data_IF_930960369294
#
_entry.id   IF_930960369294
#
_cell.length_a   1.000
_cell.length_b   1.000
_cell.length_c   1.000
_cell.angle_alpha   90.00
_cell.angle_beta   90.00
_cell.angle_gamma   90.00
#
_symmetry.space_group_name_H-M   'P 1'
#
loop_
_entity.id
_entity.type
_entity.pdbx_description
1 polymer ?
#
# COMPACT_ATOMS: atom_id res chain seq x y z
N UNK A 1 -5.34 -20.86 -5.40
CA UNK A 1 -4.77 -19.82 -5.37
C UNK A 1 -4.45 -19.27 -6.66
N UNK A 2 -4.81 -18.15 -7.21
CA UNK A 2 -4.10 -17.39 -8.29
C UNK A 2 -2.94 -16.82 -7.85
N UNK A 3 -1.75 -17.69 -8.57
CA UNK A 3 -0.20 -17.48 -8.35
C UNK A 3 0.34 -16.19 -9.65
N UNK A 4 -0.16 -15.06 -9.45
CA UNK A 4 0.15 -13.87 -10.53
C UNK A 4 1.80 -13.37 -9.73
N UNK A 5 2.51 -14.14 -10.34
CA UNK A 5 4.00 -13.32 -10.09
C UNK A 5 4.36 -12.98 -11.82
N UNK A 6 4.05 -11.72 -11.87
CA UNK A 6 4.85 -10.95 -12.98
C UNK A 6 5.95 -10.67 -12.43
N UNK A 7 7.15 -10.63 -12.93
CA UNK A 7 8.56 -10.38 -12.34
C UNK A 7 8.88 -8.97 -12.23
N UNK A 8 8.18 -7.86 -12.64
CA UNK A 8 8.37 -6.81 -12.02
C UNK A 8 6.99 -6.02 -11.12
N UNK A 9 6.04 -6.89 -10.67
CA UNK A 9 5.11 -6.54 -9.58
C UNK A 9 5.35 -6.20 -8.46
N UNK A 10 5.63 -5.45 -7.68
CA UNK A 10 5.22 -5.19 -6.55
C UNK A 10 4.31 -5.16 -5.40
N UNK A 11 3.89 -6.28 -4.77
CA UNK A 11 3.01 -6.66 -3.74
C UNK A 11 2.87 -5.83 -2.30
N UNK A 12 1.91 -4.62 -2.30
CA UNK A 12 1.94 -3.86 -0.96
C UNK A 12 1.08 -4.55 -0.20
N UNK A 13 1.19 -4.72 1.14
CA UNK A 13 0.08 -5.70 1.67
C UNK A 13 0.15 -4.44 3.18
N UNK A 14 -1.00 -4.21 3.42
CA UNK A 14 -1.74 -3.06 4.83
C UNK A 14 -1.60 -4.46 5.68
N UNK A 15 -1.93 -3.70 7.18
CA UNK A 15 -1.71 -4.34 8.44
C UNK A 15 -2.44 -5.11 8.82
N UNK A 16 -3.55 -5.02 8.43
CA UNK A 16 -4.57 -5.76 8.70
C UNK A 16 -4.70 -7.44 8.01
N UNK A 17 -3.78 -8.02 7.04
CA UNK A 17 -4.03 -8.58 6.04
C UNK A 17 -2.77 -9.78 6.89
N UNK A 18 -2.28 -10.06 8.26
CA UNK A 18 -1.07 -10.52 8.85
C UNK A 18 -1.36 -11.64 8.87
N UNK A 19 -2.79 -12.59 8.46
CA UNK A 19 -2.57 -13.55 8.65
C UNK A 19 -2.17 -14.47 7.50
N UNK A 20 -1.96 -14.02 6.29
CA UNK A 20 -1.36 -14.56 4.76
C UNK A 20 0.21 -13.79 4.27
N UNK A 21 0.25 -12.59 4.79
CA UNK A 21 1.81 -11.55 4.62
C UNK A 21 2.61 -10.48 5.51
N UNK A 22 3.83 -10.47 5.64
CA UNK A 22 4.23 -8.93 6.25
C UNK A 22 3.81 -8.48 5.69
N UNK A 23 3.46 -7.32 6.66
CA UNK A 23 2.79 -5.98 6.02
C UNK A 23 4.06 -5.30 6.16
N UNK A 24 3.83 -4.17 4.69
CA UNK A 24 4.95 -3.58 4.64
C UNK A 24 4.15 -2.21 3.83
N UNK A 25 3.04 -1.96 4.47
CA UNK A 25 2.25 -0.75 4.55
C UNK A 25 1.76 -0.67 6.15
N UNK A 26 1.78 0.14 6.61
CA UNK A 26 1.35 0.58 7.66
C UNK A 26 0.23 2.01 8.11
N UNK A 27 -1.30 1.66 8.23
CA UNK A 27 -2.32 2.34 8.80
C UNK A 27 -2.21 2.81 10.24
N UNK A 28 -2.15 3.96 10.13
CA UNK A 28 -2.72 4.70 11.45
C UNK A 28 -3.78 5.40 11.67
N UNK A 29 -4.93 5.25 12.30
CA UNK A 29 -6.03 5.94 13.06
C UNK A 29 -5.76 6.55 14.44
N UNK A 30 -5.57 7.82 14.08
CA UNK A 30 -5.33 8.83 15.57
C UNK A 30 -6.74 9.08 16.27
N UNK A 31 -6.53 9.28 17.46
CA UNK A 31 -7.39 9.41 18.18
C UNK A 31 -8.53 10.79 17.92
N UNK A 32 -8.15 12.06 17.28
CA UNK A 32 -8.49 12.50 16.53
C UNK A 32 -9.54 12.04 15.63
N UNK A 33 -9.02 11.06 14.91
CA UNK A 33 -9.92 10.23 13.76
C UNK A 33 -9.13 10.64 12.25
N UNK A 34 -7.90 10.93 12.41
CA UNK A 34 -7.41 10.81 11.35
C UNK A 34 -6.68 9.80 10.90
N UNK A 35 -6.69 9.48 10.09
CA UNK A 35 -6.11 8.26 9.20
C UNK A 35 -4.79 8.51 8.57
N UNK A 36 -3.55 8.07 8.63
CA UNK A 36 -2.52 8.68 8.18
C UNK A 36 -1.46 6.87 7.72
N UNK A 37 -1.61 6.60 6.37
CA UNK A 37 -0.41 5.25 6.55
C UNK A 37 0.92 6.10 6.19
N UNK A 38 1.74 4.83 6.18
CA UNK A 38 3.24 4.95 6.06
C UNK A 38 3.67 3.50 5.40
N UNK A 39 4.69 3.86 4.49
CA UNK A 39 5.21 2.94 3.30
C UNK A 39 7.20 2.98 3.98
N UNK A 40 7.17 1.80 4.15
CA UNK A 40 8.91 1.74 4.99
C UNK A 40 9.48 1.58 3.71
N UNK A 41 10.72 3.03 3.53
CA UNK A 41 12.28 2.65 3.08
C UNK A 41 12.84 1.08 2.82
N UNK A 42 12.78 0.43 1.79
CA UNK A 42 13.64 -1.12 1.93
C UNK A 42 15.24 -0.93 1.87
N UNK A 43 15.61 0.65 2.28
CA UNK A 43 17.08 0.90 2.07
C UNK A 43 17.15 2.30 2.71
N UNK A 44 17.88 2.09 3.66
CA UNK A 44 18.68 3.48 4.31
C UNK A 44 19.01 4.42 3.53
N UNK A 45 18.68 4.66 2.33
CA UNK A 45 19.76 6.36 1.12
C UNK A 45 18.63 7.35 1.61
N UNK A 46 19.29 8.19 2.73
CA UNK A 46 18.88 9.43 3.02
C UNK A 46 18.83 10.64 1.88
N UNK A 47 18.86 10.12 0.93
CA UNK A 47 18.61 11.18 -0.40
C UNK A 47 17.24 11.07 -0.71
N UNK A 48 16.45 9.92 -0.69
CA UNK A 48 15.44 9.03 -1.72
C UNK A 48 14.17 8.72 -0.94
N UNK A 49 12.95 9.14 -1.43
CA UNK A 49 12.22 9.35 -0.92
C UNK A 49 11.24 7.68 -1.05
N UNK A 50 10.90 6.80 0.08
CA UNK A 50 10.70 5.32 0.22
C UNK A 50 9.81 5.03 -1.27
N UNK A 51 8.98 6.40 -1.96
CA UNK A 51 8.48 5.72 -2.71
C UNK A 51 9.15 5.58 -3.95
N UNK A 52 10.41 6.32 -4.29
CA UNK A 52 11.43 5.96 -5.42
C UNK A 52 11.34 4.65 -5.83
N UNK A 53 11.27 3.65 -4.72
CA UNK A 53 11.51 2.65 -5.02
C UNK A 53 10.36 1.68 -5.80
N UNK A 54 9.46 2.09 -5.75
CA UNK A 54 8.52 1.90 -7.06
C UNK A 54 8.38 2.27 -8.37
N UNK A 55 9.56 3.13 -8.72
CA UNK A 55 9.81 3.61 -9.93
C UNK A 55 9.70 2.62 -11.48
N UNK A 56 8.63 3.04 -12.24
CA UNK A 56 8.27 1.94 -13.27
C UNK A 56 8.18 0.32 -12.71
N UNK A 57 7.09 0.21 -12.00
CA UNK A 57 6.55 -1.15 -11.37
C UNK A 57 4.99 -0.91 -11.83
N UNK A 58 4.73 -2.29 -11.45
CA UNK A 58 3.27 -2.50 -11.19
C UNK A 58 3.18 -2.65 -10.30
N UNK A 59 2.57 -2.07 -9.40
CA UNK A 59 2.02 -1.91 -7.71
C UNK A 59 0.39 -2.75 -8.23
N UNK A 60 0.60 -3.49 -6.60
CA UNK A 60 -0.51 -4.72 -6.55
C UNK A 60 -0.57 -4.58 -5.18
N UNK A 61 -1.83 -3.20 -4.48
CA UNK A 61 -2.26 -3.04 -2.88
C UNK A 61 -3.37 -3.71 -2.55
N UNK A 62 -3.13 -4.70 -1.45
CA UNK A 62 -3.85 -5.75 -0.76
C UNK A 62 -4.49 -4.91 0.96
N UNK A 63 -5.79 -4.67 0.63
CA UNK A 63 -6.46 -4.07 1.78
C UNK A 63 -7.50 -4.76 2.18
N UNK A 64 -7.71 -5.21 3.40
CA UNK A 64 -9.37 -5.29 3.75
C UNK A 64 -10.03 -4.51 3.99
N UNK A 65 -10.14 -3.16 3.70
CA UNK A 65 -11.01 -2.17 4.53
C UNK A 65 -11.32 -1.87 5.87
N UNK A 66 -10.43 -2.33 6.51
CA UNK A 66 -10.86 -2.01 7.81
C UNK A 66 -9.72 -1.89 8.73
N UNK A 67 -9.92 -1.03 9.57
CA UNK A 67 -10.75 -0.69 10.36
C UNK A 67 -11.06 0.61 9.70
N UNK A 68 -12.78 1.23 9.84
CA UNK A 68 -13.34 2.32 9.63
C UNK A 68 -12.60 2.79 7.73
N UNK A 69 -13.96 1.63 6.98
CA UNK A 69 -13.96 1.56 5.54
C UNK A 69 -13.23 2.88 4.65
N UNK A 70 -14.40 3.91 5.05
CA UNK A 70 -14.33 4.98 4.17
C UNK A 70 -13.62 5.95 5.02
N UNK A 71 -12.64 5.93 5.81
CA UNK A 71 -11.38 6.39 6.19
C UNK A 71 -10.56 5.79 5.67
N UNK A 72 -10.64 4.28 6.04
CA UNK A 72 -9.57 3.49 4.39
C UNK A 72 -9.54 3.80 3.09
N UNK A 73 -10.78 3.85 2.56
CA UNK A 73 -10.47 3.78 1.12
C UNK A 73 -10.18 5.39 0.91
N UNK A 74 -10.62 6.38 1.17
CA UNK A 74 -9.93 8.19 1.30
C UNK A 74 -8.39 7.97 1.47
N UNK A 75 -7.77 7.24 2.24
CA UNK A 75 -6.32 7.19 2.80
C UNK A 75 -5.47 6.33 1.79
N UNK A 76 -6.16 5.25 1.05
CA UNK A 76 -5.66 4.49 0.37
C UNK A 76 -5.51 5.41 -1.07
N UNK A 77 -6.92 6.25 -1.49
CA UNK A 77 -6.49 7.01 -2.62
C UNK A 77 -5.82 8.29 -2.40
N UNK A 78 -5.43 8.43 -1.46
CA UNK A 78 -4.32 9.37 -1.36
C UNK A 78 -2.91 8.55 -1.47
N UNK A 79 -2.77 7.92 -1.17
CA UNK A 79 -1.30 6.55 -1.85
C UNK A 79 -1.16 6.45 -2.74
N UNK A 80 -2.59 5.85 -3.55
CA UNK A 80 -2.90 5.66 -5.29
C UNK A 80 -1.85 6.93 -5.92
N UNK A 81 -2.68 8.04 -5.23
CA UNK A 81 -2.30 9.12 -5.79
C UNK A 81 -0.89 9.46 -5.74
N UNK A 82 -0.77 9.45 -4.78
CA UNK A 82 1.49 9.34 -4.34
C UNK A 82 2.34 8.76 -5.05
N UNK A 83 1.43 7.60 -5.19
CA UNK A 83 2.36 6.47 -6.10
C UNK A 83 2.03 6.40 -7.25
N UNK A 84 1.15 7.31 -8.39
CA UNK A 84 0.80 7.38 -9.34
C UNK A 84 1.67 8.17 -9.87
N UNK A 85 2.42 8.24 -9.19
CA UNK A 85 3.91 10.05 -10.28
C UNK A 85 4.90 8.86 -10.67
N UNK A 86 5.37 7.69 -9.73
CA UNK A 86 6.17 6.49 -10.07
C UNK A 86 5.41 4.75 -10.51
N UNK A 87 4.67 5.06 -10.64
CA UNK A 87 4.14 3.49 -11.33
C UNK A 87 3.68 3.21 -12.34
N UNK A 88 3.91 2.72 -13.17
CA UNK A 88 3.39 2.63 -14.16
C UNK A 88 1.70 2.06 -14.67
N UNK A 89 1.30 1.06 -13.45
CA UNK A 89 0.14 0.73 -12.91
C UNK A 89 -0.71 0.38 -11.33
N UNK A 90 -1.41 0.84 -11.22
CA UNK A 90 -2.15 0.37 -9.51
C UNK A 90 -3.10 -0.59 -9.97
N UNK A 91 -3.21 -1.73 -9.05
CA UNK A 91 -4.28 -2.08 -8.75
C UNK A 91 -4.51 -2.24 -7.32
N UNK A 92 -5.83 -2.02 -7.05
CA UNK A 92 -6.03 -2.18 -5.90
C UNK A 92 -7.00 -3.45 -5.11
N UNK A 93 -6.83 -4.66 -4.63
CA UNK A 93 -7.46 -5.88 -4.16
C UNK A 93 -7.86 -5.40 -3.18
N UNK A 94 -9.06 -5.83 -2.94
CA UNK A 94 -10.06 -5.82 -1.75
C UNK A 94 -10.60 -7.08 -1.83
N UNK A 95 -10.58 -8.35 -0.87
CA UNK A 95 -10.93 -9.52 -0.72
C UNK A 95 -12.06 -9.62 -0.11
N UNK A 96 -12.60 -8.35 0.56
CA UNK A 96 -13.96 -8.71 1.71
C UNK A 96 -14.54 -7.15 0.98
N UNK A 97 -15.13 -7.46 0.13
CA UNK A 97 -16.10 -5.76 0.04
C UNK A 97 -17.74 -6.36 0.82
#
# INVERSE_FOLDING_TARGET
MPRYKKKDAVYLYTSDVRDFYKPNIRFFLFKDGEMKYYIPAVKHNRKSKAIDQYDGKEVIIFDRMYPAPQKRFFTISCMISDLSFHTDKIALVVPYF
#
